data_IF_595613677943
#
_entry.id   IF_595613677943
#
_cell.length_a   1.000
_cell.length_b   1.000
_cell.length_c   1.000
_cell.angle_alpha   90.00
_cell.angle_beta   90.00
_cell.angle_gamma   90.00
#
_symmetry.space_group_name_H-M   'P 1'
#
loop_
_entity.id
_entity.type
_entity.pdbx_description
1 polymer ?
#
# COMPACT_ATOMS: atom_id res chain seq x y z
N UNK A 1 -49.01 -54.93 -40.61
CA UNK A 1 -49.48 -54.01 -41.49
C UNK A 1 -49.33 -52.52 -40.95
N UNK A 2 -47.99 -52.26 -41.46
CA UNK A 2 -47.91 -51.29 -42.84
C UNK A 2 -48.28 -50.05 -42.04
N UNK A 3 -47.47 -48.81 -41.67
CA UNK A 3 -46.75 -47.80 -42.31
C UNK A 3 -45.40 -46.82 -41.31
N UNK A 4 -44.91 -46.61 -41.69
CA UNK A 4 -43.87 -46.09 -42.68
C UNK A 4 -44.92 -44.40 -42.88
N UNK A 5 -44.34 -43.71 -42.51
CA UNK A 5 -43.18 -42.39 -43.37
C UNK A 5 -42.85 -41.80 -41.99
N UNK A 6 -41.57 -41.50 -42.44
CA UNK A 6 -40.75 -40.48 -42.84
C UNK A 6 -40.75 -39.46 -42.40
N UNK A 7 -39.34 -38.26 -42.32
CA UNK A 7 -38.66 -37.21 -42.89
C UNK A 7 -39.32 -36.09 -41.92
N UNK A 8 -38.34 -35.72 -41.32
CA UNK A 8 -37.92 -34.03 -41.84
C UNK A 8 -36.83 -33.66 -41.01
N UNK A 9 -35.69 -33.58 -41.42
CA UNK A 9 -34.66 -32.92 -40.82
C UNK A 9 -34.98 -31.25 -40.84
N UNK A 10 -34.79 -30.65 -39.84
CA UNK A 10 -34.49 -29.18 -39.74
C UNK A 10 -33.53 -29.12 -39.14
N UNK A 11 -32.29 -28.89 -39.76
CA UNK A 11 -31.05 -28.69 -39.66
C UNK A 11 -30.81 -27.26 -39.42
N UNK A 12 -31.25 -26.46 -37.84
CA UNK A 12 -31.09 -25.23 -37.51
C UNK A 12 -29.42 -24.84 -37.08
N UNK A 13 -28.40 -24.43 -37.67
CA UNK A 13 -27.46 -23.69 -37.73
C UNK A 13 -27.46 -23.10 -36.73
N UNK A 14 -27.73 -22.88 -35.35
CA UNK A 14 -27.19 -21.78 -34.66
C UNK A 14 -26.41 -21.50 -34.15
N UNK A 15 -25.13 -20.07 -34.70
CA UNK A 15 -24.48 -19.70 -35.14
C UNK A 15 -24.41 -19.13 -33.55
N UNK A 16 -23.37 -19.76 -32.57
CA UNK A 16 -23.10 -19.47 -31.23
C UNK A 16 -21.75 -18.35 -31.22
N UNK A 17 -21.95 -17.12 -31.53
CA UNK A 17 -20.56 -16.05 -30.99
C UNK A 17 -19.57 -16.90 -29.86
N UNK A 18 -18.62 -17.47 -29.98
CA UNK A 18 -17.78 -17.74 -29.45
C UNK A 18 -17.17 -16.72 -28.89
N UNK A 19 -17.12 -15.69 -27.57
CA UNK A 19 -16.56 -14.48 -26.80
C UNK A 19 -15.46 -15.35 -26.59
N UNK A 20 -14.75 -15.24 -27.39
CA UNK A 20 -13.19 -15.12 -26.66
C UNK A 20 -12.83 -14.21 -25.34
N UNK A 21 -12.59 -15.24 -24.25
CA UNK A 21 -12.43 -13.97 -23.23
C UNK A 21 -10.73 -14.43 -23.42
N UNK A 22 -10.16 -13.69 -24.11
CA UNK A 22 -8.69 -13.50 -23.62
C UNK A 22 -8.26 -13.05 -22.13
N UNK A 23 -8.09 -14.10 -21.50
CA UNK A 23 -7.63 -14.26 -20.07
C UNK A 23 -6.03 -13.50 -19.81
N UNK A 24 -6.20 -12.52 -20.00
CA UNK A 24 -4.80 -11.55 -20.30
C UNK A 24 -4.10 -12.03 -18.65
N UNK A 25 -3.61 -13.00 -18.28
CA UNK A 25 -3.00 -12.88 -16.84
C UNK A 25 -1.71 -12.14 -17.17
N UNK A 26 -1.97 -11.11 -17.05
CA UNK A 26 -0.90 -10.32 -16.65
C UNK A 26 -0.01 -10.43 -15.24
N UNK A 27 0.32 -11.41 -14.68
CA UNK A 27 1.22 -11.52 -13.38
C UNK A 27 2.42 -10.53 -13.70
N UNK A 28 2.02 -9.30 -13.36
CA UNK A 28 2.83 -8.39 -13.42
C UNK A 28 2.51 -7.92 -11.78
N UNK A 29 3.28 -8.35 -10.75
CA UNK A 29 3.55 -8.34 -9.83
C UNK A 29 3.94 -6.54 -9.72
N UNK A 30 3.47 -5.62 -10.21
CA UNK A 30 3.96 -3.95 -9.68
C UNK A 30 3.76 -3.92 -8.54
N UNK A 31 4.53 -4.07 -7.43
CA UNK A 31 4.55 -3.08 -6.41
C UNK A 31 3.67 -1.89 -6.83
N UNK A 32 2.65 -1.84 -6.15
CA UNK A 32 1.74 -0.96 -6.08
C UNK A 32 1.87 0.10 -4.69
N UNK A 33 3.06 1.01 -5.10
CA UNK A 33 2.78 1.75 -4.37
C UNK A 33 1.61 2.48 -3.75
N UNK A 34 0.77 2.50 -2.59
CA UNK A 34 -0.23 3.08 -3.01
C UNK A 34 -0.54 4.74 -3.01
N UNK A 35 -0.38 4.68 -4.16
CA UNK A 35 -0.64 6.28 -4.72
C UNK A 35 -2.32 6.76 -3.75
N UNK A 36 -1.77 7.55 -2.73
CA UNK A 36 -2.51 7.98 -2.02
C UNK A 36 -3.17 9.39 -3.15
N UNK A 37 -4.22 9.09 -4.08
CA UNK A 37 -5.34 9.94 -4.78
C UNK A 37 -5.62 11.71 -3.69
N UNK A 38 -4.27 12.70 -3.76
CA UNK A 38 -4.52 13.64 -3.10
C UNK A 38 -5.51 14.64 -4.32
N UNK A 39 -6.39 14.90 -3.69
CA UNK A 39 -7.49 15.86 -4.15
C UNK A 39 -6.29 17.14 -4.58
N UNK A 40 -7.16 17.16 -6.09
CA UNK A 40 -6.11 18.63 -6.98
C UNK A 40 -6.14 19.67 -5.73
N UNK A 41 -4.89 20.53 -5.25
CA UNK A 41 -4.97 21.40 -4.82
C UNK A 41 -3.89 20.81 -3.47
N UNK A 42 -3.93 19.75 -2.68
CA UNK A 42 -2.97 19.52 -2.03
C UNK A 42 -1.80 18.66 -1.38
N UNK A 43 -1.16 19.47 -0.99
CA UNK A 43 0.43 19.51 -0.76
C UNK A 43 0.79 18.62 0.49
N UNK A 44 0.93 17.43 -0.10
CA UNK A 44 1.42 16.12 0.60
C UNK A 44 2.55 16.33 1.82
N UNK A 45 2.81 16.12 3.16
CA UNK A 45 4.01 16.63 3.87
C UNK A 45 5.25 15.53 3.71
N UNK A 46 5.98 16.14 4.17
CA UNK A 46 7.07 15.52 3.89
C UNK A 46 8.37 15.54 5.27
N UNK A 47 8.76 14.50 5.17
CA UNK A 47 9.70 14.24 6.35
C UNK A 47 10.70 15.31 5.96
N UNK A 48 10.87 15.55 7.11
CA UNK A 48 12.59 16.34 7.18
C UNK A 48 13.70 15.71 7.56
N UNK A 49 14.46 16.01 7.04
CA UNK A 49 15.65 14.66 7.13
C UNK A 49 15.64 13.73 7.00
N UNK A 50 16.58 12.57 7.64
CA UNK A 50 16.16 11.06 7.87
C UNK A 50 15.81 10.68 9.31
N UNK A 51 14.68 9.35 8.97
CA UNK A 51 14.42 8.78 10.30
C UNK A 51 15.17 7.91 10.59
N UNK A 52 16.13 8.03 11.62
CA UNK A 52 17.53 7.52 12.42
C UNK A 52 16.17 6.53 13.72
N UNK A 53 16.24 5.41 13.15
CA UNK A 53 16.11 4.41 13.77
C UNK A 53 17.41 3.92 14.45
N UNK A 54 17.23 4.30 15.76
CA UNK A 54 17.99 3.86 16.96
C UNK A 54 18.18 2.12 17.23
N UNK A 55 19.26 1.80 17.05
CA UNK A 55 19.80 0.48 17.08
C UNK A 55 21.14 0.08 18.08
N UNK A 56 19.96 -0.65 19.42
CA UNK A 56 21.23 -0.48 20.12
C UNK A 56 22.85 -1.67 19.91
N UNK A 57 23.85 -0.97 20.82
CA UNK A 57 25.07 -1.44 20.42
C UNK A 57 25.05 -2.49 21.03
N UNK A 58 25.74 -4.03 20.29
CA UNK A 58 25.61 -5.36 21.24
C UNK A 58 24.19 -6.21 20.97
N UNK A 59 23.48 -5.71 20.18
CA UNK A 59 22.75 -7.18 19.99
C UNK A 59 23.32 -7.69 19.01
N UNK A 60 22.67 -9.96 19.28
CA UNK A 60 23.17 -10.52 18.52
C UNK A 60 22.45 -10.66 17.75
N UNK A 61 23.39 -11.03 16.54
CA UNK A 61 23.04 -10.99 14.64
C UNK A 61 21.93 -11.56 14.52
N UNK A 62 21.18 -12.51 15.60
CA UNK A 62 19.84 -13.17 15.25
C UNK A 62 18.92 -12.41 15.58
N UNK A 63 19.24 -11.21 16.40
CA UNK A 63 17.82 -10.24 16.69
C UNK A 63 18.31 -9.05 15.64
N UNK A 64 19.00 -9.07 14.65
CA UNK A 64 19.11 -8.29 13.60
C UNK A 64 18.20 -8.24 12.24
N UNK A 65 17.22 -7.24 12.20
CA UNK A 65 16.54 -7.72 11.30
C UNK A 65 17.06 -7.91 10.22
N UNK A 66 16.50 -8.32 8.88
CA UNK A 66 16.81 -8.58 7.94
C UNK A 66 15.85 -8.16 6.84
N UNK A 67 15.89 -6.98 6.42
CA UNK A 67 14.98 -6.25 5.57
C UNK A 67 13.72 -6.23 6.30
N UNK A 68 13.33 -5.85 7.25
CA UNK A 68 12.28 -5.31 7.52
C UNK A 68 11.52 -4.45 7.71
N UNK A 69 10.27 -4.00 7.51
CA UNK A 69 9.35 -2.88 7.23
C UNK A 69 8.43 -2.78 8.39
N UNK A 70 8.58 -1.52 8.67
CA UNK A 70 7.55 -0.97 9.77
C UNK A 70 6.71 -0.52 8.72
N UNK A 71 5.36 -0.65 8.74
CA UNK A 71 4.06 0.50 8.43
C UNK A 71 3.27 1.21 9.28
N UNK A 72 3.83 2.47 9.30
CA UNK A 72 2.94 3.62 10.41
C UNK A 72 2.32 4.33 9.55
N UNK A 73 0.82 4.28 10.30
CA UNK A 73 -0.02 5.72 10.02
C UNK A 73 -0.06 6.73 10.92
N UNK A 74 0.14 7.87 10.56
CA UNK A 74 0.21 9.54 11.47
C UNK A 74 -0.36 10.11 10.58
N UNK A 75 -1.00 11.57 11.84
CA UNK A 75 -1.60 12.59 11.15
C UNK A 75 -0.17 13.70 11.01
N UNK A 76 0.13 14.64 10.01
CA UNK A 76 1.56 15.56 10.60
C UNK A 76 0.16 16.72 10.73
N UNK A 77 0.58 17.25 11.80
CA UNK A 77 0.02 18.68 12.00
C UNK A 77 0.23 20.02 10.86
N UNK A 78 -0.22 21.28 11.73
CA UNK A 78 0.10 22.34 10.72
C UNK A 78 0.95 22.76 10.94
N UNK A 79 1.75 22.19 12.55
CA UNK A 79 3.28 22.59 12.58
C UNK A 79 4.40 22.00 12.38
N UNK A 80 3.82 20.41 11.89
CA UNK A 80 4.72 19.89 10.65
C UNK A 80 5.11 18.67 11.85
N UNK A 81 4.43 18.62 12.95
CA UNK A 81 4.61 17.29 13.98
C UNK A 81 3.58 16.57 13.72
N UNK A 82 4.49 15.10 14.02
CA UNK A 82 3.60 13.76 14.03
C UNK A 82 2.93 13.95 15.36
N UNK A 83 1.29 13.73 14.94
CA UNK A 83 0.42 12.69 15.89
C UNK A 83 -0.28 11.64 15.44
N UNK A 84 -0.76 11.12 16.55
CA UNK A 84 -1.88 9.60 16.52
C UNK A 84 -1.14 8.96 15.28
N UNK A 85 0.46 8.72 16.33
CA UNK A 85 0.97 7.72 15.50
C UNK A 85 1.06 6.34 15.93
N UNK A 86 0.46 5.44 14.79
CA UNK A 86 0.15 3.84 14.96
C UNK A 86 0.52 3.33 13.87
N UNK A 87 0.94 1.35 14.31
CA UNK A 87 1.30 0.99 13.65
C UNK A 87 0.12 0.00 13.17
N UNK A 88 0.38 0.07 11.81
CA UNK A 88 -0.28 -0.53 10.45
C UNK A 88 -0.27 -1.97 10.17
N UNK A 89 1.77 -1.82 10.43
CA UNK A 89 1.64 -3.35 9.60
C UNK A 89 3.34 -3.39 10.49
N UNK A 90 3.28 -4.71 11.58
CA UNK A 90 3.97 -4.94 11.93
C UNK A 90 4.99 -6.12 11.42
N UNK A 91 6.83 -5.85 11.85
CA UNK A 91 7.21 -6.58 11.40
C UNK A 91 7.77 -7.48 12.73
N UNK A 92 8.26 -6.63 13.91
CA UNK A 92 8.14 -7.45 15.14
C UNK A 92 7.63 -6.00 16.36
N UNK A 93 7.39 -6.96 17.04
CA UNK A 93 6.91 -5.42 18.18
C UNK A 93 8.24 -4.77 19.00
N UNK A 94 9.07 -5.46 18.78
CA UNK A 94 10.42 -4.79 19.57
C UNK A 94 11.18 -3.46 18.75
N UNK A 95 10.87 -4.08 17.16
CA UNK A 95 11.34 -2.63 16.35
C UNK A 95 10.20 -1.59 16.17
N UNK A 96 8.83 -2.26 15.89
CA UNK A 96 7.90 -1.11 16.27
C UNK A 96 7.78 -0.41 17.01
N UNK A 97 8.26 -0.46 18.28
CA UNK A 97 8.59 0.27 19.11
C UNK A 97 9.44 1.67 19.23
N UNK A 98 10.55 1.09 18.69
CA UNK A 98 11.47 2.18 18.27
C UNK A 98 11.14 2.81 17.34
N UNK A 99 10.86 2.48 15.97
CA UNK A 99 10.18 3.34 14.93
C UNK A 99 9.23 4.16 15.45
N UNK A 100 8.11 3.86 16.09
CA UNK A 100 7.53 4.70 16.96
C UNK A 100 8.08 5.73 17.45
N UNK A 101 9.05 5.12 18.01
CA UNK A 101 9.94 6.78 18.87
C UNK A 101 11.05 7.59 17.83
N UNK A 102 11.01 6.85 16.71
CA UNK A 102 12.07 7.64 15.90
C UNK A 102 11.13 8.72 15.05
N UNK A 103 9.71 8.01 14.67
CA UNK A 103 8.45 8.77 14.19
C UNK A 103 8.04 9.92 14.64
N UNK A 104 7.78 9.84 16.25
CA UNK A 104 7.61 10.73 17.27
C UNK A 104 8.68 11.63 17.03
N UNK A 105 9.97 11.58 17.65
CA UNK A 105 11.21 12.69 17.27
C UNK A 105 11.44 13.33 15.72
N UNK A 106 10.49 12.92 15.05
CA UNK A 106 11.04 13.12 13.85
C UNK A 106 10.17 14.86 13.22
N UNK A 107 10.54 15.65 12.31
CA UNK A 107 9.90 16.69 11.97
C UNK A 107 9.46 16.52 10.44
N UNK A 108 8.52 17.24 9.77
CA UNK A 108 7.93 17.19 8.43
C UNK A 108 7.34 18.26 8.20
N UNK A 109 7.80 18.73 6.86
CA UNK A 109 7.26 20.03 6.61
C UNK A 109 5.41 19.74 5.86
N UNK A 110 4.47 20.47 6.65
CA UNK A 110 3.48 20.16 6.60
C UNK A 110 2.80 20.32 5.64
N UNK A 111 1.95 19.55 5.35
CA UNK A 111 1.12 19.61 4.21
C UNK A 111 -0.17 20.79 3.94
N UNK A 112 -0.14 21.10 2.84
CA UNK A 112 -0.97 22.71 2.85
C UNK A 112 -2.23 21.85 1.20
N UNK A 113 -3.10 22.96 1.48
CA UNK A 113 -4.26 23.62 0.61
C UNK A 113 -4.00 24.88 0.36
N UNK A 114 -4.03 25.44 -0.58
CA UNK A 114 -4.30 26.98 -1.52
C UNK A 114 -3.00 27.74 -0.30
N UNK A 115 -1.82 27.00 -0.34
CA UNK A 115 -0.67 28.00 0.86
C UNK A 115 -1.05 27.66 2.44
N UNK A 116 -1.61 27.47 2.59
CA UNK A 116 -2.04 27.27 4.15
C UNK A 116 -2.22 26.08 4.41
N UNK A 117 -1.25 26.20 5.81
CA UNK A 117 -0.88 24.34 6.29
C UNK A 117 -2.48 24.26 7.20
N UNK A 118 -2.23 23.17 6.57
CA UNK A 118 -3.90 21.61 7.35
C UNK A 118 -2.87 20.21 7.76
N UNK A 119 -3.57 19.91 8.57
CA UNK A 119 -3.33 18.87 9.44
C UNK A 119 -3.46 17.75 7.80
N UNK A 120 -2.34 16.84 7.51
CA UNK A 120 -3.05 15.59 6.70
C UNK A 120 -2.22 14.18 7.01
N UNK A 121 -3.55 13.09 6.97
CA UNK A 121 -2.86 11.84 7.10
C UNK A 121 -1.80 11.49 6.34
N UNK A 122 -0.94 10.75 6.78
CA UNK A 122 -0.22 9.64 5.94
C UNK A 122 0.24 8.49 6.51
N UNK A 123 0.79 7.68 5.61
CA UNK A 123 1.08 6.25 6.40
C UNK A 123 2.05 6.60 5.62
N UNK A 124 3.13 6.02 6.40
CA UNK A 124 5.05 5.62 6.09
C UNK A 124 5.43 4.52 6.29
N UNK A 125 6.24 4.00 5.37
CA UNK A 125 7.10 2.42 5.33
C UNK A 125 8.56 2.22 5.39
N UNK A 126 8.68 2.60 7.03
CA UNK A 126 10.40 2.36 7.57
C UNK A 126 11.05 1.23 7.37
N UNK A 127 11.94 0.82 5.71
CA UNK A 127 12.65 -0.11 6.15
C UNK A 127 13.77 -0.04 7.08
N UNK A 128 13.85 -1.31 7.97
CA UNK A 128 14.82 -1.41 8.59
C UNK A 128 16.12 -2.61 8.35
N UNK A 129 17.07 -1.23 7.67
CA UNK A 129 18.15 -2.04 7.30
C UNK A 129 19.33 -2.12 8.01
N UNK A 130 20.41 -3.38 7.73
CA UNK A 130 21.46 -3.47 8.60
C UNK A 130 22.89 -2.43 7.78
#
# INVERSE_FOLDING_TARGET
MRHIIASSIMLSSMLIPTVAHANSSSDDATVSTPTVRISTGVIAPILIGNLAVQLPSGLPQSFAPLDSQVGISLTVDESGQPQNVKVVKSSNPYWDARVVAAVQKSHFKPGKVDNTPIPVDMNLTVNIAR
#
